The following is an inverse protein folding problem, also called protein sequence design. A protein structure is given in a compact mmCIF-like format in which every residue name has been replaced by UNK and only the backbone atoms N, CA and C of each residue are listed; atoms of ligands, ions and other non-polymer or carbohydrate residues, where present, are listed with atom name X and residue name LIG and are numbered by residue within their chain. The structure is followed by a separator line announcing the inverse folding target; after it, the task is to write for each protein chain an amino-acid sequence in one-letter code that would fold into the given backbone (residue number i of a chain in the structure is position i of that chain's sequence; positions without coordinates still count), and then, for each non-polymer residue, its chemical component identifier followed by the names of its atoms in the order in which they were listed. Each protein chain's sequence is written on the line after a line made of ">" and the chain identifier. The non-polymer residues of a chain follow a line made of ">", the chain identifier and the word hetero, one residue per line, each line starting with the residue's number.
data_IF_227429369771
#
_entry.id   IF_227429369771
#
_cell.length_a   1.000
_cell.length_b   1.000
_cell.length_c   1.000
_cell.angle_alpha   90.00
_cell.angle_beta   90.00
_cell.angle_gamma   90.00
#
_symmetry.space_group_name_H-M   'P 1'
#
loop_
_entity.id
_entity.type
_entity.pdbx_description
1 polymer ?
#
# COMPACT_ATOMS: atom_id res chain seq x y z
N UNK A 1 5.61 -44.69 -52.78
CA UNK A 1 4.26 -45.14 -51.48
C UNK A 1 3.45 -43.86 -51.65
N UNK A 2 2.59 -44.17 -53.47
CA UNK A 2 0.84 -45.11 -53.19
C UNK A 2 0.33 -43.95 -52.81
N UNK A 3 -0.94 -44.19 -53.64
CA UNK A 3 -1.99 -43.36 -53.46
C UNK A 3 -3.16 -43.52 -52.69
N UNK A 4 -4.29 -43.03 -52.38
CA UNK A 4 -5.95 -42.75 -52.16
C UNK A 4 -6.19 -41.97 -51.32
N UNK A 5 -7.60 -41.40 -51.83
CA UNK A 5 -8.83 -41.36 -52.42
C UNK A 5 -9.68 -41.30 -51.40
N UNK A 6 -10.99 -40.77 -52.04
CA UNK A 6 -12.29 -40.82 -51.45
C UNK A 6 -13.06 -40.24 -50.70
N UNK A 7 -13.85 -39.00 -50.97
CA UNK A 7 -15.02 -38.86 -51.21
C UNK A 7 -16.07 -39.58 -49.94
N UNK A 8 -17.26 -39.10 -49.30
CA UNK A 8 -18.66 -38.80 -50.22
C UNK A 8 -19.42 -37.46 -49.23
N UNK A 9 -19.90 -36.25 -49.82
CA UNK A 9 -21.42 -36.50 -50.29
C UNK A 9 -22.46 -37.05 -49.84
N UNK A 10 -23.28 -36.64 -48.86
CA UNK A 10 -24.86 -36.91 -48.99
C UNK A 10 -25.50 -35.17 -47.79
N UNK A 11 -26.91 -35.21 -47.86
CA UNK A 11 -27.68 -34.25 -49.08
C UNK A 11 -29.01 -33.97 -48.25
N UNK A 12 -29.51 -32.67 -48.70
CA UNK A 12 -31.14 -32.66 -48.83
C UNK A 12 -31.91 -32.74 -47.19
N UNK A 13 -33.02 -31.97 -46.96
CA UNK A 13 -33.99 -30.76 -47.48
C UNK A 13 -34.47 -29.82 -46.88
N UNK A 14 -34.47 -29.13 -47.45
CA UNK A 14 -35.80 -28.40 -48.22
C UNK A 14 -37.31 -28.53 -47.53
N UNK A 15 -37.59 -27.80 -47.08
CA UNK A 15 -39.33 -27.38 -47.38
C UNK A 15 -39.52 -26.14 -46.84
N UNK A 16 -39.70 -25.10 -47.94
CA UNK A 16 -40.79 -24.28 -47.71
C UNK A 16 -42.21 -24.11 -47.20
N UNK A 17 -42.80 -23.18 -47.02
CA UNK A 17 -44.38 -23.16 -47.03
C UNK A 17 -44.90 -21.94 -46.47
N UNK A 18 -45.36 -20.78 -47.68
CA UNK A 18 -45.91 -19.63 -47.52
C UNK A 18 -47.18 -19.42 -47.21
N UNK A 19 -47.88 -18.38 -46.89
CA UNK A 19 -49.22 -17.56 -47.22
C UNK A 19 -50.13 -17.35 -45.70
N UNK A 20 -51.33 -17.09 -46.38
CA UNK A 20 -51.22 -15.24 -47.04
C UNK A 20 -51.58 -14.02 -45.86
N UNK A 21 -51.76 -13.21 -46.64
CA UNK A 21 -52.57 -11.45 -46.20
C UNK A 21 -54.14 -11.62 -46.53
N UNK A 22 -54.87 -10.39 -46.24
CA UNK A 22 -54.54 -8.53 -46.03
C UNK A 22 -55.24 -8.00 -45.44
N UNK A 23 -55.06 -6.76 -46.02
CA UNK A 23 -55.84 -5.74 -45.62
C UNK A 23 -56.11 -5.03 -44.53
N UNK A 24 -56.65 -3.20 -44.32
CA UNK A 24 -56.22 -2.19 -44.76
C UNK A 24 -56.54 -1.32 -44.18
N UNK A 25 -56.19 0.00 -44.56
CA UNK A 25 -56.79 1.49 -44.09
C UNK A 25 -56.25 2.74 -42.78
N UNK A 26 -55.69 3.24 -43.50
CA UNK A 26 -55.15 4.93 -43.12
C UNK A 26 -55.47 5.27 -41.66
N UNK A 27 -54.71 6.24 -41.15
CA UNK A 27 -54.58 7.36 -40.36
C UNK A 27 -53.55 8.41 -40.63
N UNK A 28 -53.70 9.55 -40.44
CA UNK A 28 -52.03 10.34 -40.52
C UNK A 28 -52.01 11.01 -38.76
N UNK A 29 -50.74 10.73 -37.70
CA UNK A 29 -50.59 11.80 -37.03
C UNK A 29 -49.13 11.61 -36.77
N UNK A 30 -48.52 12.83 -36.51
CA UNK A 30 -47.60 13.72 -36.09
C UNK A 30 -46.15 12.51 -35.40
N UNK A 31 -45.30 12.32 -35.64
CA UNK A 31 -43.62 11.69 -35.08
C UNK A 31 -43.24 12.97 -34.27
N UNK A 32 -43.57 12.76 -32.76
CA UNK A 32 -42.73 13.72 -32.20
C UNK A 32 -41.37 12.79 -31.53
N UNK A 33 -40.65 13.38 -32.39
CA UNK A 33 -39.11 12.64 -32.13
C UNK A 33 -38.79 12.63 -30.45
N UNK A 34 -39.11 11.65 -29.69
CA UNK A 34 -38.18 11.06 -28.52
C UNK A 34 -37.10 10.95 -28.21
N UNK A 35 -36.37 11.84 -28.12
CA UNK A 35 -34.62 11.54 -27.90
C UNK A 35 -34.99 10.51 -26.95
N UNK A 36 -34.18 9.25 -27.09
CA UNK A 36 -34.00 8.40 -26.05
C UNK A 36 -33.08 8.84 -25.19
N UNK A 37 -33.36 8.57 -23.43
CA UNK A 37 -32.44 9.37 -22.73
C UNK A 37 -31.15 8.94 -22.50
N UNK A 38 -30.09 8.77 -22.79
CA UNK A 38 -28.80 8.56 -22.43
C UNK A 38 -28.29 8.38 -21.08
N UNK A 39 -29.35 8.16 -20.34
CA UNK A 39 -29.37 7.97 -18.90
C UNK A 39 -28.72 6.62 -18.44
N UNK A 40 -28.90 5.95 -19.00
CA UNK A 40 -28.19 4.70 -18.92
C UNK A 40 -27.00 4.60 -19.14
N UNK A 41 -26.51 5.03 -20.17
CA UNK A 41 -25.08 5.27 -20.31
C UNK A 41 -24.38 6.10 -18.79
N UNK A 42 -25.57 6.96 -18.41
CA UNK A 42 -24.55 7.77 -17.15
C UNK A 42 -25.07 6.79 -15.87
N UNK A 43 -25.65 6.36 -15.81
CA UNK A 43 -25.64 5.15 -14.43
C UNK A 43 -24.81 4.24 -13.94
N UNK A 44 -24.56 3.23 -15.71
CA UNK A 44 -23.31 2.64 -15.73
C UNK A 44 -22.16 3.05 -14.96
N UNK A 45 -22.10 4.79 -15.71
CA UNK A 45 -20.33 5.43 -15.55
C UNK A 45 -20.46 5.22 -13.98
N UNK A 46 -21.36 6.57 -13.42
CA UNK A 46 -21.51 6.21 -11.87
C UNK A 46 -21.18 4.87 -11.34
N UNK A 47 -21.66 3.96 -11.74
CA UNK A 47 -21.40 2.64 -11.03
C UNK A 47 -20.28 2.36 -10.97
N UNK A 48 -19.07 2.26 -12.44
CA UNK A 48 -18.35 2.53 -12.60
C UNK A 48 -16.94 2.57 -11.73
N UNK A 49 -17.38 4.28 -11.40
CA UNK A 49 -16.46 5.38 -10.38
C UNK A 49 -16.80 4.85 -9.17
N UNK A 50 -17.62 4.40 -8.91
CA UNK A 50 -17.61 4.34 -7.59
C UNK A 50 -17.00 2.85 -7.00
N UNK A 51 -17.62 2.01 -8.02
CA UNK A 51 -16.36 0.42 -7.97
C UNK A 51 -14.82 0.94 -7.77
N UNK A 52 -14.63 1.78 -8.76
CA UNK A 52 -12.68 2.26 -8.87
C UNK A 52 -12.51 3.02 -7.72
N UNK A 53 -13.56 3.93 -6.90
CA UNK A 53 -13.02 4.54 -5.88
C UNK A 53 -13.12 3.53 -4.93
N UNK A 54 -14.06 2.93 -4.34
CA UNK A 54 -14.39 2.13 -3.85
C UNK A 54 -12.52 0.84 -3.67
N UNK A 55 -12.26 0.42 -4.77
CA UNK A 55 -11.08 -0.43 -5.29
C UNK A 55 -10.03 0.61 -4.42
N UNK A 56 -9.57 1.41 -4.88
CA UNK A 56 -8.57 2.87 -4.78
C UNK A 56 -8.89 3.10 -2.94
N UNK A 57 -9.94 2.96 -2.02
CA UNK A 57 -9.96 3.19 -0.76
C UNK A 57 -9.70 2.21 -0.07
N UNK A 58 -10.25 0.70 -0.80
CA UNK A 58 -9.57 -0.38 -0.28
C UNK A 58 -8.14 -0.63 -0.37
N UNK A 59 -7.67 -0.36 -1.41
CA UNK A 59 -5.98 0.06 -1.38
C UNK A 59 -5.23 1.22 -0.67
N UNK A 60 -5.72 2.11 -0.58
CA UNK A 60 -5.35 2.65 0.60
C UNK A 60 -5.35 2.87 2.45
N UNK A 61 -6.18 1.54 2.28
CA UNK A 61 -6.63 1.47 3.48
C UNK A 61 -6.02 0.02 3.83
N UNK A 62 -5.53 -0.86 2.95
CA UNK A 62 -4.88 -1.98 3.25
C UNK A 62 -3.21 -1.66 3.54
N UNK A 63 -2.82 -0.63 4.35
CA UNK A 63 -1.77 -0.64 4.50
C UNK A 63 -1.14 -2.19 4.75
N UNK A 64 -0.41 -2.54 3.38
CA UNK A 64 0.18 -3.94 3.44
C UNK A 64 0.50 -4.59 4.61
N UNK A 65 -0.35 -6.40 5.23
CA UNK A 65 -0.20 -6.71 6.06
C UNK A 65 1.75 -7.15 5.60
N UNK A 66 2.52 -6.44 6.57
CA UNK A 66 3.67 -6.75 7.33
C UNK A 66 3.56 -8.26 7.35
N UNK A 67 4.40 -9.25 6.57
CA UNK A 67 4.24 -10.37 7.52
C UNK A 67 4.50 -10.46 8.75
N UNK A 68 4.38 -10.81 10.09
CA UNK A 68 4.73 -10.89 11.35
C UNK A 68 5.99 -11.66 11.02
N UNK A 69 7.03 -10.05 11.13
CA UNK A 69 8.46 -10.75 11.33
C UNK A 69 8.76 -10.84 12.74
N UNK A 70 7.98 -12.06 12.73
CA UNK A 70 8.29 -12.51 14.60
C UNK A 70 8.97 -11.45 15.62
N UNK A 71 8.00 -11.56 16.75
CA UNK A 71 9.29 -11.30 18.16
C UNK A 71 10.04 -12.33 18.47
N UNK A 72 11.35 -11.10 18.34
CA UNK A 72 12.43 -11.69 18.96
C UNK A 72 12.75 -11.52 20.44
N UNK A 73 12.13 -10.88 21.02
CA UNK A 73 11.73 -11.06 22.72
C UNK A 73 10.96 -10.50 23.00
N UNK A 74 10.58 -10.65 24.15
CA UNK A 74 9.43 -9.98 25.36
C UNK A 74 10.12 -9.02 26.37
N UNK A 75 10.24 -7.97 26.65
CA UNK A 75 10.33 -7.20 28.15
C UNK A 75 9.23 -6.85 28.55
N UNK A 76 9.05 -7.44 29.75
CA UNK A 76 8.02 -7.28 30.59
C UNK A 76 6.71 -7.67 30.05
N UNK A 77 6.93 -8.55 29.23
CA UNK A 77 5.09 -8.46 28.68
C UNK A 77 5.27 -7.83 27.33
N UNK A 78 5.71 -6.82 26.48
CA UNK A 78 6.04 -5.75 25.94
C UNK A 78 7.18 -6.48 25.11
N UNK A 79 6.21 -6.93 23.39
CA UNK A 79 7.12 -7.30 22.32
C UNK A 79 8.19 -6.40 21.63
N UNK A 80 9.69 -6.92 22.09
CA UNK A 80 10.20 -6.32 20.70
C UNK A 80 10.27 -7.26 19.26
N UNK A 81 10.08 -6.55 18.08
CA UNK A 81 9.88 -7.16 16.84
C UNK A 81 11.32 -7.15 16.14
N UNK A 82 11.19 -8.71 15.51
CA UNK A 82 12.87 -8.55 14.68
C UNK A 82 12.66 -7.92 13.71
N UNK A 83 11.86 -7.34 12.97
CA UNK A 83 11.92 -5.89 11.93
C UNK A 83 12.61 -4.73 12.88
N UNK A 84 12.45 -4.68 13.80
CA UNK A 84 12.96 -3.49 14.54
C UNK A 84 14.32 -4.14 14.68
N UNK A 85 14.51 -5.08 15.53
CA UNK A 85 16.70 -5.83 15.49
C UNK A 85 17.12 -5.72 13.86
N UNK A 86 16.69 -6.27 13.23
CA UNK A 86 17.56 -6.19 11.46
C UNK A 86 17.43 -4.58 11.42
N UNK A 87 16.12 -3.68 11.33
CA UNK A 87 16.31 -2.22 10.82
C UNK A 87 18.11 -1.74 11.69
N UNK A 88 18.27 -2.00 13.02
CA UNK A 88 19.13 -1.85 13.99
C UNK A 88 20.66 -2.00 13.57
N UNK A 89 20.51 -3.53 12.91
CA UNK A 89 21.42 -4.40 12.41
C UNK A 89 22.14 -3.78 10.81
N UNK A 90 21.39 -3.61 10.30
CA UNK A 90 21.88 -2.96 8.87
C UNK A 90 22.01 -1.34 8.83
N UNK A 91 21.86 -0.68 10.22
CA UNK A 91 22.52 0.78 10.16
C UNK A 91 23.95 0.48 10.63
N UNK A 92 24.45 -1.01 11.08
CA UNK A 92 25.52 -1.18 11.61
C UNK A 92 27.03 -1.29 10.19
N UNK A 93 27.58 -0.33 10.13
CA UNK A 93 29.13 -0.38 9.30
C UNK A 93 29.04 -1.49 8.94
N UNK A 94 29.25 -1.71 7.80
CA UNK A 94 29.19 -3.46 7.19
C UNK A 94 30.62 -3.53 7.90
N UNK A 95 32.06 -2.66 8.15
CA UNK A 95 33.26 -3.11 8.41
C UNK A 95 33.25 -3.71 10.01
N UNK A 96 32.10 -3.71 10.89
CA UNK A 96 32.12 -4.09 12.32
C UNK A 96 30.83 -4.83 12.32
N UNK A 97 30.13 -5.40 11.45
CA UNK A 97 28.94 -6.43 11.28
C UNK A 97 29.23 -7.69 11.93
N UNK A 98 30.92 -8.20 11.43
CA UNK A 98 31.79 -9.09 11.74
C UNK A 98 31.74 -9.38 13.60
N UNK A 99 31.75 -7.87 13.95
CA UNK A 99 32.07 -7.82 15.68
C UNK A 99 30.65 -7.66 16.38
N UNK A 100 29.69 -7.13 15.67
CA UNK A 100 28.32 -6.59 16.45
C UNK A 100 27.48 -7.89 16.09
N UNK A 101 27.02 -8.27 16.75
CA UNK A 101 25.90 -9.38 16.05
C UNK A 101 24.78 -8.93 16.31
N UNK A 102 23.56 -9.90 15.80
CA UNK A 102 21.60 -9.91 16.01
C UNK A 102 21.78 -9.33 17.58
N UNK A 103 22.24 -10.45 18.29
CA UNK A 103 22.32 -10.56 19.73
C UNK A 103 22.82 -9.62 20.58
N UNK A 104 23.79 -9.02 20.00
CA UNK A 104 24.18 -7.62 20.89
C UNK A 104 23.06 -6.74 20.83
N UNK A 105 22.28 -6.36 19.70
CA UNK A 105 21.45 -5.32 19.72
C UNK A 105 20.27 -5.93 20.06
N UNK A 106 19.73 -7.01 20.50
CA UNK A 106 18.91 -7.54 21.27
C UNK A 106 18.96 -7.29 22.44
N UNK A 107 20.11 -7.94 23.06
CA UNK A 107 20.72 -7.57 24.34
C UNK A 107 20.74 -5.93 25.11
N UNK A 108 20.87 -5.00 23.86
CA UNK A 108 21.08 -3.45 23.92
C UNK A 108 19.43 -2.98 23.79
N UNK A 109 18.57 -3.38 22.98
CA UNK A 109 17.28 -3.20 22.96
C UNK A 109 16.70 -3.64 24.02
N UNK A 110 16.95 -4.76 24.69
CA UNK A 110 16.33 -4.98 26.35
C UNK A 110 16.97 -3.85 27.02
N UNK A 111 18.02 -3.68 27.51
CA UNK A 111 18.10 -2.72 28.23
C UNK A 111 17.64 -1.53 28.64
N UNK A 112 17.81 -1.21 27.36
CA UNK A 112 17.04 0.03 26.62
C UNK A 112 15.42 0.22 27.37
N UNK A 113 14.87 -0.87 26.81
CA UNK A 113 13.51 -0.86 26.97
C UNK A 113 13.32 -1.05 28.55
N UNK A 114 13.90 -2.05 29.19
CA UNK A 114 14.00 -1.33 31.00
C UNK A 114 14.01 -0.63 31.38
N UNK A 115 14.91 0.36 30.89
CA UNK A 115 15.57 1.70 31.84
C UNK A 115 14.34 2.68 31.52
N UNK A 116 13.55 2.66 29.87
CA UNK A 116 12.37 3.68 29.77
C UNK A 116 11.01 3.19 30.38
N UNK A 117 11.08 1.41 30.43
CA UNK A 117 9.95 1.33 31.67
C UNK A 117 10.36 1.53 32.94
N UNK A 118 11.23 2.05 33.13
CA UNK A 118 11.49 2.25 34.70
C UNK A 118 11.00 3.98 34.91
N UNK A 119 12.03 4.45 33.81
CA UNK A 119 11.83 5.84 33.52
C UNK A 119 9.78 6.60 33.66
N UNK A 120 9.14 5.86 32.82
CA UNK A 120 7.86 5.73 32.81
C UNK A 120 7.22 5.33 34.06
N UNK A 121 7.66 4.58 35.02
CA UNK A 121 7.06 4.29 36.33
C UNK A 121 7.27 4.81 37.35
N UNK A 122 8.60 5.74 37.32
CA UNK A 122 8.83 6.92 38.18
C UNK A 122 8.17 8.34 37.25
N UNK A 123 7.42 8.07 36.47
CA UNK A 123 6.50 9.18 36.09
C UNK A 123 7.88 10.22 35.59
N UNK A 124 8.73 9.81 34.93
CA UNK A 124 9.96 10.82 34.23
C UNK A 124 9.13 11.31 32.78
N UNK A 125 8.96 12.10 32.15
CA UNK A 125 8.52 12.69 30.78
C UNK A 125 9.83 13.75 30.39
N UNK A 126 9.90 14.00 29.07
CA UNK A 126 10.58 14.98 28.69
C UNK A 126 9.75 15.59 27.39
N UNK A 127 9.83 16.80 27.57
CA UNK A 127 8.92 17.75 26.47
C UNK A 127 10.13 18.06 25.47
N UNK A 128 9.05 18.76 24.02
CA UNK A 128 10.05 18.67 23.18
C UNK A 128 11.15 19.73 22.98
N UNK A 129 10.73 21.21 24.17
CA UNK A 129 11.74 21.97 24.43
C UNK A 129 12.43 21.56 24.96
N UNK A 130 12.57 20.51 25.58
CA UNK A 130 14.19 20.24 26.64
C UNK A 130 14.57 19.48 25.46
N UNK A 131 13.95 18.87 24.47
CA UNK A 131 15.16 17.98 23.96
C UNK A 131 15.57 18.70 22.59
N UNK A 132 14.98 19.72 22.29
CA UNK A 132 15.45 20.78 21.10
C UNK A 132 16.77 21.74 22.22
N UNK A 133 16.25 22.03 23.53
CA UNK A 133 17.03 22.79 23.89
C UNK A 133 18.91 22.03 24.02
N UNK A 134 19.23 20.55 24.53
CA UNK A 134 19.71 19.64 24.78
C UNK A 134 20.49 19.32 23.10
N UNK A 135 19.73 19.28 22.14
CA UNK A 135 20.24 19.54 20.63
C UNK A 135 20.90 20.53 20.47
N UNK A 136 20.76 22.21 20.65
CA UNK A 136 21.13 23.21 20.19
C UNK A 136 22.53 22.83 21.06
N UNK A 137 22.56 22.85 22.67
CA UNK A 137 23.59 23.26 23.08
C UNK A 137 24.60 21.84 22.82
N UNK A 138 24.26 20.62 21.97
CA UNK A 138 25.04 19.99 21.85
C UNK A 138 25.85 20.32 20.58
N UNK A 139 24.80 21.19 19.61
CA UNK A 139 25.24 21.26 18.33
C UNK A 139 26.27 22.61 18.57
N UNK A 140 26.11 23.27 19.21
CA UNK A 140 27.09 24.13 20.05
C UNK A 140 28.11 24.20 20.66
N UNK A 141 28.25 22.94 21.55
CA UNK A 141 29.54 22.36 22.06
C UNK A 141 30.38 21.52 20.70
N UNK A 142 29.48 21.03 19.88
CA UNK A 142 30.65 20.50 18.37
C UNK A 142 31.21 21.87 17.45
N UNK A 143 30.23 22.77 17.54
CA UNK A 143 31.14 23.91 17.21
C UNK A 143 30.40 24.30 15.76
N UNK A 144 29.20 23.32 15.34
CA UNK A 144 28.59 23.52 14.10
C UNK A 144 26.99 24.15 14.56
N UNK A 145 26.71 24.55 13.33
CA UNK A 145 25.33 25.57 13.39
C UNK A 145 23.84 24.50 13.44
N UNK A 146 23.03 24.83 13.57
CA UNK A 146 21.69 23.90 13.55
C UNK A 146 21.42 23.68 11.54
N UNK A 147 21.84 24.65 11.08
CA UNK A 147 21.20 24.78 9.41
C UNK A 147 22.12 24.04 9.00
N UNK A 148 23.89 23.82 9.36
CA UNK A 148 24.78 22.82 8.52
C UNK A 148 24.43 21.59 9.04
N UNK A 149 23.86 20.77 10.23
CA UNK A 149 23.34 20.22 10.77
C UNK A 149 21.87 18.94 10.12
N UNK A 150 20.75 20.39 9.88
CA UNK A 150 19.75 20.30 8.95
C UNK A 150 20.12 19.61 7.23
N UNK A 151 20.98 20.70 7.05
CA UNK A 151 21.77 20.55 5.50
C UNK A 151 22.35 18.61 5.10
N UNK A 152 23.17 18.57 6.51
CA UNK A 152 23.61 17.32 6.93
C UNK A 152 22.83 16.02 6.62
N UNK A 153 21.37 16.00 7.52
CA UNK A 153 20.58 15.20 7.72
C UNK A 153 20.04 14.97 6.06
N UNK A 154 19.63 16.19 5.55
CA UNK A 154 19.02 16.09 4.08
C UNK A 154 20.11 15.24 3.17
N UNK A 155 21.18 15.80 3.16
CA UNK A 155 22.02 15.19 2.34
C UNK A 155 22.37 13.42 2.58
N UNK A 156 21.64 13.10 3.95
CA UNK A 156 21.83 11.63 4.33
C UNK A 156 20.45 10.93 3.89
N UNK A 157 19.28 11.88 3.47
CA UNK A 157 18.12 11.58 3.32
C UNK A 157 17.32 10.99 5.05
N UNK A 158 17.56 11.88 5.71
CA UNK A 158 17.32 11.62 7.27
C UNK A 158 16.30 12.87 7.33
N UNK A 159 15.46 12.28 8.60
CA UNK A 159 14.65 13.58 8.86
C UNK A 159 14.96 13.64 10.10
N UNK A 160 14.72 15.12 10.17
CA UNK A 160 14.95 15.46 12.06
C UNK A 160 14.01 14.90 13.44
N UNK A 161 12.92 15.10 12.46
CA UNK A 161 11.55 14.12 13.31
C UNK A 161 11.60 12.91 13.45
N UNK A 162 13.23 11.97 12.55
CA UNK A 162 13.51 10.51 13.08
C UNK A 162 14.61 10.16 14.55
N UNK A 163 15.57 11.72 14.60
CA UNK A 163 16.55 11.93 15.64
C UNK A 163 15.57 12.54 16.53
N UNK A 164 14.85 13.25 16.73
CA UNK A 164 13.68 13.36 18.10
C UNK A 164 13.07 12.64 18.25
#
# INVERSE_FOLDING_TARGET
>A
MAKNKHEDIEDLEDTFEDTPKPSSKKSNKSRKSKNKPKLKYILGFIALVIIVVGVLWIFSTFDIIKPDKGTAVFVNGEPISMEYIDSLYERVPTQLQPFITKETIIEQSINKEVLLQEAKSLGLSVSDEEVEDELLKTLETMGQSFEEFESRLDAENLDIDFLL
#
